data_IF_390859711392
#
_entry.id   IF_390859711392
#
_cell.length_a   1.000
_cell.length_b   1.000
_cell.length_c   1.000
_cell.angle_alpha   90.00
_cell.angle_beta   90.00
_cell.angle_gamma   90.00
#
_symmetry.space_group_name_H-M   'P 1'
#
loop_
_entity.id
_entity.type
_entity.pdbx_description
1 polymer ?
#
# COMPACT_ATOMS: atom_id res chain seq x y z
N UNK A 1 -7.66 -4.23 -21.69
CA UNK A 1 -7.39 -3.56 -20.38
C UNK A 1 -6.31 -4.48 -19.83
N UNK A 2 -5.25 -3.92 -19.36
CA UNK A 2 -4.03 -4.89 -18.28
C UNK A 2 -4.99 -3.92 -16.66
N UNK A 3 -5.25 -4.84 -15.82
CA UNK A 3 -5.46 -4.07 -14.36
C UNK A 3 -4.28 -4.50 -13.79
N UNK A 4 -3.45 -5.51 -13.70
CA UNK A 4 -2.58 -5.67 -12.80
C UNK A 4 -1.08 -4.80 -13.17
N UNK A 5 -0.43 -4.35 -12.14
CA UNK A 5 0.90 -3.41 -12.90
C UNK A 5 2.00 -4.68 -13.68
N UNK A 6 2.53 -3.65 -14.39
CA UNK A 6 3.74 -4.36 -14.79
C UNK A 6 4.47 -5.13 -13.95
N UNK A 7 5.16 -4.41 -12.69
CA UNK A 7 5.56 -4.85 -11.38
C UNK A 7 5.19 -6.11 -10.75
N UNK A 8 3.39 -6.05 -10.93
CA UNK A 8 2.84 -7.49 -10.43
C UNK A 8 2.82 -8.69 -11.46
N UNK A 9 3.19 -8.73 -12.46
CA UNK A 9 3.45 -9.56 -13.59
C UNK A 9 4.45 -10.09 -13.60
N UNK A 10 5.66 -9.01 -13.28
CA UNK A 10 7.17 -9.30 -13.54
C UNK A 10 7.70 -10.61 -12.12
N UNK A 11 6.65 -10.42 -11.04
CA UNK A 11 6.57 -10.80 -9.37
C UNK A 11 6.18 -12.45 -9.96
N UNK A 12 5.06 -11.95 -10.58
CA UNK A 12 4.35 -13.85 -11.19
C UNK A 12 5.47 -14.54 -11.66
N UNK A 13 6.10 -13.66 -12.79
CA UNK A 13 6.99 -15.01 -13.57
C UNK A 13 8.55 -14.83 -12.95
N UNK A 14 8.24 -14.65 -11.59
CA UNK A 14 9.62 -14.54 -10.63
C UNK A 14 10.93 -13.74 -11.00
N UNK A 15 10.41 -12.59 -11.16
CA UNK A 15 11.31 -11.67 -12.08
C UNK A 15 11.76 -10.64 -10.56
N UNK A 16 12.96 -10.43 -10.53
CA UNK A 16 12.97 -9.32 -9.55
C UNK A 16 12.58 -8.22 -9.89
N UNK A 17 11.87 -7.76 -8.75
CA UNK A 17 11.37 -5.96 -8.94
C UNK A 17 12.51 -5.26 -8.27
N UNK A 18 12.76 -4.18 -9.18
CA UNK A 18 13.53 -3.27 -8.73
C UNK A 18 12.67 -1.96 -8.10
N UNK A 19 12.72 -1.98 -6.96
CA UNK A 19 11.27 -0.85 -5.84
C UNK A 19 12.41 0.04 -5.34
N UNK A 20 13.62 0.12 -5.27
CA UNK A 20 14.58 0.94 -4.65
C UNK A 20 14.96 2.04 -5.61
N UNK A 21 14.62 3.13 -4.96
CA UNK A 21 14.32 4.34 -5.83
C UNK A 21 14.85 5.72 -4.90
N UNK A 22 15.18 6.69 -4.82
CA UNK A 22 15.11 7.74 -4.42
C UNK A 22 13.76 8.22 -4.16
N UNK A 23 12.97 8.53 -5.20
CA UNK A 23 11.78 8.66 -5.81
C UNK A 23 10.69 7.94 -4.56
N UNK A 24 10.82 6.10 -4.63
CA UNK A 24 9.65 6.05 -3.97
C UNK A 24 10.39 5.68 -2.48
N UNK A 25 11.77 5.63 -2.16
CA UNK A 25 11.99 6.10 -0.97
C UNK A 25 11.37 7.03 -0.24
N UNK A 26 11.55 8.40 -1.04
CA UNK A 26 10.46 9.76 -0.69
C UNK A 26 9.01 9.63 -0.36
N UNK A 27 8.42 8.71 -1.41
CA UNK A 27 6.74 8.53 -0.88
C UNK A 27 7.03 7.55 0.64
N UNK A 28 7.65 6.74 0.76
CA UNK A 28 8.34 5.83 2.20
C UNK A 28 8.28 6.93 3.42
N UNK A 29 9.08 7.69 3.07
CA UNK A 29 9.40 8.73 4.20
C UNK A 29 7.88 9.59 4.50
N UNK A 30 7.45 10.31 3.24
CA UNK A 30 6.68 11.13 3.23
C UNK A 30 5.21 10.29 3.89
N UNK A 31 5.00 9.11 3.98
CA UNK A 31 4.01 8.04 4.35
C UNK A 31 3.70 7.97 5.71
N UNK A 32 5.10 7.49 6.17
CA UNK A 32 5.83 7.70 7.82
C UNK A 32 5.76 8.78 8.57
N UNK A 33 5.92 9.91 7.74
CA UNK A 33 5.56 11.77 8.37
C UNK A 33 4.19 12.12 8.62
N UNK A 34 3.42 11.61 7.44
CA UNK A 34 2.02 12.26 7.57
C UNK A 34 1.40 11.08 9.05
N UNK A 35 1.73 9.65 9.00
CA UNK A 35 1.53 8.76 10.33
C UNK A 35 2.47 9.09 11.69
N UNK A 36 2.93 10.21 11.71
CA UNK A 36 4.33 10.79 12.78
C UNK A 36 2.85 11.65 14.19
N UNK A 37 3.12 11.02 15.20
CA UNK A 37 2.37 12.22 16.06
C UNK A 37 1.33 12.08 16.27
N UNK A 38 0.33 12.64 17.39
CA UNK A 38 -1.22 12.57 17.35
C UNK A 38 -2.37 12.70 16.38
N UNK A 39 -2.93 11.97 15.72
CA UNK A 39 -3.31 11.76 14.66
C UNK A 39 -2.74 11.54 13.01
N UNK A 40 -3.50 11.71 12.41
CA UNK A 40 -3.00 11.12 10.99
C UNK A 40 -2.70 12.36 10.17
N UNK A 41 -2.13 12.85 9.15
CA UNK A 41 -2.10 13.90 8.29
C UNK A 41 -2.81 13.42 7.05
N UNK A 42 -3.77 13.37 7.05
CA UNK A 42 -4.83 12.65 6.26
C UNK A 42 -4.83 13.42 4.57
N UNK A 43 -4.67 14.71 5.23
CA UNK A 43 -4.61 15.39 3.11
C UNK A 43 -3.23 14.70 3.03
N UNK A 44 -2.13 15.18 3.45
CA UNK A 44 -1.00 14.22 2.92
C UNK A 44 -0.86 12.87 2.88
N UNK A 45 -1.22 12.40 3.23
CA UNK A 45 -1.70 10.64 3.03
C UNK A 45 -2.42 10.38 2.14
N UNK A 46 -3.86 11.05 1.63
CA UNK A 46 -3.83 11.18 0.39
C UNK A 46 -2.96 11.85 -0.91
N UNK A 47 -2.56 12.65 -0.43
CA UNK A 47 -1.44 12.79 -1.70
C UNK A 47 -0.31 11.86 -2.36
N UNK A 48 0.42 11.29 -1.36
CA UNK A 48 1.23 10.65 -1.13
C UNK A 48 1.06 9.08 -1.68
N UNK A 49 -0.17 8.38 -1.04
CA UNK A 49 -0.48 7.01 -1.55
C UNK A 49 -2.03 7.08 -2.03
N UNK A 50 -2.93 8.06 -2.42
CA UNK A 50 -4.09 8.03 -2.43
C UNK A 50 -4.02 8.28 -4.25
N UNK A 51 -3.12 9.46 -4.32
CA UNK A 51 -2.68 9.88 -5.70
C UNK A 51 -2.06 9.66 -6.87
N UNK A 52 -1.33 8.26 -6.03
CA UNK A 52 -0.11 7.97 -7.06
C UNK A 52 -0.69 6.22 -7.83
N UNK A 53 -0.04 6.11 -9.06
CA UNK A 53 -0.55 5.30 -9.63
C UNK A 53 -0.31 3.88 -8.91
N UNK A 54 -0.88 2.24 -9.88
CA UNK A 54 -1.12 1.34 -9.36
C UNK A 54 0.41 0.69 -9.08
N UNK A 55 0.50 1.35 -10.12
CA UNK A 55 2.70 0.54 -10.59
C UNK A 55 3.26 1.18 -8.88
N UNK A 56 3.21 2.61 -8.86
CA UNK A 56 3.80 3.30 -7.74
C UNK A 56 3.48 2.71 -6.24
N UNK A 57 2.06 2.19 -6.19
CA UNK A 57 1.65 1.67 -4.89
C UNK A 57 2.61 0.57 -4.79
N UNK A 58 2.47 -0.22 -5.75
CA UNK A 58 3.00 -1.21 -5.98
C UNK A 58 4.55 -1.05 -4.97
N UNK A 59 5.53 -0.35 -5.73
CA UNK A 59 6.52 -0.41 -5.20
C UNK A 59 6.77 0.05 -3.97
N UNK A 60 5.93 1.19 -3.65
CA UNK A 60 5.76 1.67 -1.78
C UNK A 60 6.13 0.51 -1.20
N UNK A 61 4.53 -0.47 -1.35
CA UNK A 61 4.51 -1.57 -0.60
C UNK A 61 5.67 -2.31 -0.36
N UNK A 62 6.33 -2.77 -1.56
CA UNK A 62 7.26 -3.81 -1.88
C UNK A 62 8.47 -3.09 -0.45
N UNK A 63 8.97 -1.65 -1.17
CA UNK A 63 10.32 -0.91 -0.20
C UNK A 63 10.07 -0.29 1.26
N UNK A 64 8.87 -0.01 1.37
CA UNK A 64 7.65 -0.01 2.73
C UNK A 64 8.56 -0.36 4.32
N UNK A 65 8.52 -1.74 3.96
CA UNK A 65 9.34 -2.83 4.98
C UNK A 65 10.32 -2.73 5.22
N UNK A 66 11.38 -2.45 3.64
CA UNK A 66 13.22 -2.33 3.98
C UNK A 66 13.56 -1.33 4.68
N UNK A 67 12.73 -0.15 4.83
CA UNK A 67 13.10 1.42 5.26
C UNK A 67 12.61 1.20 6.54
N UNK A 68 11.11 0.93 6.64
CA UNK A 68 11.11 1.05 7.91
C UNK A 68 10.75 -0.13 8.98
N UNK A 69 11.11 -1.03 8.62
CA UNK A 69 10.72 -2.19 9.46
C UNK A 69 9.39 -2.75 9.53
N UNK A 70 8.26 -2.39 8.94
CA UNK A 70 6.95 -2.42 9.33
C UNK A 70 6.05 -2.45 7.93
N UNK A 71 4.99 -3.27 7.59
CA UNK A 71 4.44 -3.35 6.21
C UNK A 71 3.46 -2.43 6.16
N UNK A 72 3.30 -1.36 5.20
CA UNK A 72 3.15 0.01 4.66
C UNK A 72 1.21 -0.39 5.41
N UNK A 73 0.45 -1.81 5.12
CA UNK A 73 -1.29 -2.05 5.35
C UNK A 73 -0.85 -2.05 7.24
N UNK A 74 -0.27 -2.36 7.41
CA UNK A 74 -0.41 -2.41 9.27
C UNK A 74 0.22 -0.69 9.76
N UNK A 75 0.89 -0.14 8.90
CA UNK A 75 1.08 1.35 9.20
C UNK A 75 -0.30 2.04 9.36
N UNK A 76 -1.14 2.17 7.75
CA UNK A 76 -1.91 2.21 7.32
C UNK A 76 -3.30 1.54 8.38
N UNK A 77 -3.28 0.65 8.85
CA UNK A 77 -4.65 -0.28 9.73
C UNK A 77 -4.34 0.45 10.37
N UNK A 78 -3.25 0.76 11.33
CA UNK A 78 -3.21 1.49 12.89
C UNK A 78 -3.92 3.09 12.90
N UNK A 79 -3.17 3.73 12.25
CA UNK A 79 -3.33 5.49 11.72
C UNK A 79 -4.82 5.37 11.34
N UNK A 80 -5.32 4.70 10.66
CA UNK A 80 -6.76 5.32 9.77
C UNK A 80 -7.85 4.01 10.32
N UNK A 81 -9.17 4.79 10.39
CA UNK A 81 -10.23 3.92 10.52
C UNK A 81 -11.61 4.13 9.74
N UNK A 82 -12.44 3.24 9.76
CA UNK A 82 -13.98 3.29 8.92
C UNK A 82 -13.51 3.40 7.74
N UNK A 83 -14.25 3.95 6.81
CA UNK A 83 -14.36 3.43 5.01
C UNK A 83 -13.10 3.45 4.89
N UNK A 84 -13.13 5.55 5.05
CA UNK A 84 -11.71 5.99 4.94
C UNK A 84 -10.14 5.01 5.51
N UNK A 85 -10.14 4.21 6.33
CA UNK A 85 -8.99 3.76 6.67
C UNK A 85 -9.37 2.35 5.64
N UNK A 86 -9.95 1.77 5.43
CA UNK A 86 -10.46 0.59 5.08
C UNK A 86 -9.79 0.97 2.98
N UNK A 87 -10.42 1.57 2.43
CA UNK A 87 -10.13 2.06 1.40
C UNK A 87 -8.58 2.02 1.09
N UNK A 88 -7.37 3.34 2.26
CA UNK A 88 -6.50 2.83 2.02
C UNK A 88 -5.36 2.04 2.61
N UNK A 89 -5.93 0.98 3.23
CA UNK A 89 -5.12 -0.64 3.57
C UNK A 89 -5.53 -1.19 1.73
N UNK A 90 -6.67 -0.94 0.82
CA UNK A 90 -6.49 -1.64 0.23
C UNK A 90 -5.70 -1.10 -1.01
N UNK A 91 -5.09 0.52 -0.86
CA UNK A 91 -4.25 0.99 -1.69
C UNK A 91 -3.19 0.70 -1.40
N UNK A 92 -2.58 0.11 0.01
CA UNK A 92 -1.44 0.02 1.02
C UNK A 92 -1.00 -0.93 0.54
N UNK A 93 -1.26 -1.99 -0.74
CA UNK A 93 -0.78 -3.48 -1.03
C UNK A 93 -0.87 -3.16 -2.25
N UNK A 94 0.12 -4.30 -2.82
CA UNK A 94 -0.36 -5.04 -4.12
C UNK A 94 -2.15 -5.08 -4.43
N UNK A 95 -2.35 -5.24 -5.79
CA UNK A 95 -3.88 -5.38 -6.08
C UNK A 95 -4.21 -7.19 -5.72
N UNK A 96 -3.50 -7.88 -6.06
CA UNK A 96 -3.67 -8.84 -6.34
C UNK A 96 -3.96 -9.78 -5.00
N UNK A 97 -3.53 -8.87 -3.84
CA UNK A 97 -3.23 -9.03 -2.30
C UNK A 97 -4.78 -8.54 -1.42
N UNK A 98 -4.65 -7.17 -1.80
CA UNK A 98 -5.94 -7.10 -1.92
C UNK A 98 -7.59 -7.18 -1.99
N UNK A 99 -7.36 -8.02 -3.60
CA UNK A 99 -8.52 -8.67 -4.24
C UNK A 99 -8.50 -9.88 -3.52
N UNK A 100 -7.69 -10.81 -2.88
CA UNK A 100 -7.87 -12.01 -2.31
C UNK A 100 -8.29 -11.72 -0.54
N UNK A 101 -8.14 -10.68 -0.08
CA UNK A 101 -8.35 -10.19 1.32
C UNK A 101 -9.64 -10.14 0.92
N UNK A 102 -9.98 -8.92 -0.04
CA UNK A 102 -11.56 -8.61 -0.06
C UNK A 102 -12.52 -10.07 -0.41
N UNK A 103 -12.13 -11.59 -1.26
CA UNK A 103 -12.66 -12.78 -1.10
C UNK A 103 -12.75 -13.20 0.14
N UNK A 104 -11.68 -13.66 0.82
CA UNK A 104 -11.47 -13.72 2.18
C UNK A 104 -12.66 -13.59 3.16
N UNK A 105 -12.67 -12.16 3.01
CA UNK A 105 -13.15 -11.29 4.08
C UNK A 105 -14.96 -11.21 3.46
N UNK A 106 -15.14 -11.43 2.78
CA UNK A 106 -16.40 -12.05 2.10
C UNK A 106 -16.93 -13.09 2.25
N UNK A 107 -15.78 -14.30 2.39
CA UNK A 107 -16.68 -15.64 2.76
C UNK A 107 -16.15 -16.02 4.25
N UNK A 108 -15.17 -15.39 4.89
CA UNK A 108 -14.93 -15.69 6.32
C UNK A 108 -15.60 -15.45 7.32
N UNK A 109 -16.94 -16.19 7.34
CA UNK A 109 -17.76 -15.70 8.34
C UNK A 109 -19.09 -16.76 8.00
N UNK A 110 -20.34 -16.68 8.91
CA UNK A 110 -20.87 -17.99 8.86
C UNK A 110 -22.08 -17.21 7.43
N UNK A 111 -22.18 -16.61 6.78
CA UNK A 111 -23.16 -15.92 6.11
C UNK A 111 -23.24 -14.54 5.63
#
# INVERSE_FOLDING_TARGET
>A
MQVYSQASRDADKGATIQHASPVIDNFCHEIKAACAGFGTDEARLNNVLGARSVQERYLIAMRYPEIHGKQLVDEITSETSGDYGKLLQLLAQPLEYAEAQLVRDATKGMG
#
